data_IF_385269858692
#
_entry.id   IF_385269858692
#
_cell.length_a   1.000
_cell.length_b   1.000
_cell.length_c   1.000
_cell.angle_alpha   90.00
_cell.angle_beta   90.00
_cell.angle_gamma   90.00
#
_symmetry.space_group_name_H-M   'P 1'
#
loop_
_entity.id
_entity.type
_entity.pdbx_description
1 polymer ?
#
# COMPACT_ATOMS: atom_id res chain seq x y z
N UNK A 1 29.64 -2.89 -2.12
CA UNK A 1 29.23 -1.36 -1.56
C UNK A 1 28.19 -0.72 -2.44
N UNK A 2 28.41 -1.38 -4.03
CA UNK A 2 27.38 -0.56 -4.57
C UNK A 2 25.87 -0.74 -4.95
N UNK A 3 25.72 -2.50 -4.94
CA UNK A 3 24.31 -2.65 -4.98
C UNK A 3 23.61 -2.69 -3.62
N UNK A 4 24.31 -2.66 -2.46
CA UNK A 4 23.28 -2.16 -1.36
C UNK A 4 23.04 -0.82 -1.23
N UNK A 5 23.85 0.33 -2.41
CA UNK A 5 23.35 1.77 -2.00
C UNK A 5 22.48 2.02 -3.32
N UNK A 6 22.18 0.97 -4.56
CA UNK A 6 21.18 0.96 -5.24
C UNK A 6 19.78 0.48 -4.82
N UNK A 7 20.06 -0.67 -3.70
CA UNK A 7 18.92 -1.06 -3.15
C UNK A 7 18.19 0.16 -2.20
N UNK A 8 19.22 0.84 -1.32
CA UNK A 8 18.88 2.11 -0.80
C UNK A 8 18.11 3.17 -1.59
N UNK A 9 18.63 3.53 -2.52
CA UNK A 9 18.03 4.41 -3.24
C UNK A 9 16.44 4.01 -4.16
N UNK A 10 16.79 2.83 -4.57
CA UNK A 10 15.50 2.21 -5.30
C UNK A 10 14.19 2.01 -3.97
N UNK A 11 14.53 1.97 -2.94
CA UNK A 11 13.66 1.94 -1.48
C UNK A 11 13.60 3.44 -1.72
N UNK A 12 14.61 4.26 -1.48
CA UNK A 12 13.84 5.68 -1.12
C UNK A 12 12.63 6.61 -2.22
N UNK A 13 13.16 5.89 -3.63
CA UNK A 13 12.44 6.13 -4.79
C UNK A 13 10.73 6.08 -4.74
N UNK A 14 10.93 4.55 -4.82
CA UNK A 14 9.37 3.92 -4.41
C UNK A 14 8.76 4.26 -2.97
N UNK A 15 9.11 4.44 -1.83
CA UNK A 15 8.89 5.33 -0.50
C UNK A 15 8.08 6.85 -1.12
N UNK A 16 8.93 7.74 -2.04
CA UNK A 16 8.96 9.05 -2.43
C UNK A 16 7.46 8.72 -3.34
N UNK A 17 7.45 8.01 -4.30
CA UNK A 17 6.43 7.73 -5.49
C UNK A 17 4.76 7.88 -4.39
N UNK A 18 5.46 6.12 -4.01
CA UNK A 18 3.74 5.72 -2.68
C UNK A 18 3.62 6.87 -1.96
N UNK A 19 4.32 7.64 -0.97
CA UNK A 19 3.79 8.51 -0.46
C UNK A 19 3.52 9.79 -0.69
N UNK A 20 3.71 10.02 -2.11
CA UNK A 20 3.28 11.66 -2.14
C UNK A 20 1.96 10.77 -2.76
N UNK A 21 0.64 9.80 -2.91
CA UNK A 21 -0.57 9.12 -3.04
C UNK A 21 -0.76 8.74 -1.87
N UNK A 22 -0.13 8.96 -0.79
CA UNK A 22 -0.68 8.33 1.08
C UNK A 22 -0.47 7.35 1.25
N UNK A 23 0.15 6.47 0.19
CA UNK A 23 0.44 4.85 0.52
C UNK A 23 1.88 4.61 0.90
N UNK A 24 1.91 3.43 1.55
CA UNK A 24 2.87 3.23 2.46
C UNK A 24 4.50 2.45 2.18
N UNK A 25 3.62 1.74 0.52
CA UNK A 25 4.89 1.29 -0.77
C UNK A 25 5.29 -0.43 -0.58
N UNK A 26 4.42 -0.83 0.78
CA UNK A 26 4.50 -2.57 0.79
C UNK A 26 4.95 -3.31 -0.60
N UNK A 27 4.10 -2.88 -1.63
CA UNK A 27 3.81 -3.96 -2.91
C UNK A 27 5.33 -3.19 -3.97
N UNK A 28 6.01 -2.00 -3.83
CA UNK A 28 7.04 -1.90 -4.58
C UNK A 28 8.09 -2.56 -3.84
N UNK A 29 8.11 -2.24 -2.09
CA UNK A 29 9.13 -3.06 -1.26
C UNK A 29 9.50 -3.94 -1.83
N UNK A 30 8.40 -5.27 -1.87
CA UNK A 30 8.13 -6.03 -1.98
C UNK A 30 9.02 -6.65 -3.48
N UNK A 31 8.56 -5.50 -4.25
CA UNK A 31 9.19 -5.77 -6.04
C UNK A 31 10.76 -5.79 -5.76
N UNK A 32 11.40 -4.51 -4.93
CA UNK A 32 12.49 -4.19 -4.73
C UNK A 32 13.49 -5.64 -4.39
N UNK A 33 13.00 -5.79 -2.73
CA UNK A 33 13.55 -6.57 -1.93
C UNK A 33 13.85 -8.14 -2.90
N UNK A 34 12.59 -8.77 -3.63
CA UNK A 34 12.44 -9.88 -4.08
C UNK A 34 13.22 -10.24 -5.84
N UNK A 35 13.68 -8.73 -6.50
CA UNK A 35 15.03 -8.92 -7.20
C UNK A 35 16.30 -8.29 -6.50
N UNK A 36 16.75 -8.57 -5.01
CA UNK A 36 17.67 -8.06 -4.65
C UNK A 36 18.36 -9.31 -4.26
N UNK A 37 19.64 -9.30 -3.23
CA UNK A 37 20.41 -10.73 -3.16
C UNK A 37 19.45 -11.08 -1.94
N UNK A 38 18.12 -10.25 -1.48
CA UNK A 38 17.48 -10.94 -0.57
C UNK A 38 16.34 -11.79 -0.70
N UNK A 39 16.27 -11.89 -2.44
CA UNK A 39 15.37 -13.02 -2.71
C UNK A 39 15.01 -14.27 -2.28
N UNK A 40 16.43 -14.85 -1.83
CA UNK A 40 16.41 -16.33 -1.04
C UNK A 40 15.60 -16.21 -0.08
N UNK A 41 15.61 -15.51 0.61
CA UNK A 41 14.71 -15.18 1.68
C UNK A 41 12.93 -15.88 1.99
N UNK A 42 12.53 -15.95 0.44
CA UNK A 42 11.10 -15.98 0.46
C UNK A 42 10.17 -15.42 1.28
N UNK A 43 9.10 -15.62 1.22
CA UNK A 43 7.93 -14.60 1.59
C UNK A 43 8.06 -14.07 3.21
N UNK A 44 8.24 -15.26 3.87
CA UNK A 44 8.78 -15.65 5.46
C UNK A 44 9.66 -14.37 5.98
N UNK A 45 10.37 -13.55 4.85
CA UNK A 45 11.36 -12.70 5.35
C UNK A 45 10.74 -11.15 4.88
N UNK A 46 10.40 -11.53 3.41
CA UNK A 46 9.91 -10.18 2.76
C UNK A 46 9.13 -9.66 3.05
N UNK A 47 7.86 -10.28 3.67
CA UNK A 47 6.45 -9.74 3.62
C UNK A 47 6.57 -8.96 5.36
N UNK A 48 7.14 -9.36 6.38
CA UNK A 48 7.83 -8.48 7.56
C UNK A 48 8.37 -7.17 7.41
N UNK A 49 9.48 -7.70 6.60
CA UNK A 49 10.11 -5.85 6.54
C UNK A 49 9.41 -5.08 5.22
N UNK A 50 8.97 -5.33 4.17
CA UNK A 50 8.08 -4.59 3.54
C UNK A 50 6.89 -4.15 4.51
N UNK A 51 6.24 -4.67 5.55
CA UNK A 51 5.03 -4.28 6.17
C UNK A 51 5.61 -2.93 7.14
N UNK A 52 6.58 -3.15 7.63
CA UNK A 52 7.68 -2.36 8.39
C UNK A 52 7.97 -1.14 7.87
N UNK A 53 8.40 -1.16 6.71
CA UNK A 53 8.96 0.19 5.86
C UNK A 53 7.11 0.46 5.41
N UNK A 54 6.45 -0.09 5.00
CA UNK A 54 4.93 0.25 4.92
C UNK A 54 4.51 1.27 6.34
N UNK A 55 4.82 0.68 7.50
CA UNK A 55 4.24 1.55 8.40
C UNK A 55 5.14 3.06 8.47
N UNK A 56 6.56 3.08 8.32
CA UNK A 56 7.10 4.23 8.44
C UNK A 56 6.53 5.59 7.22
N UNK A 57 6.36 4.88 6.04
CA UNK A 57 5.94 5.67 5.17
C UNK A 57 4.65 6.31 4.93
N UNK A 58 3.56 5.41 5.45
CA UNK A 58 1.98 5.52 5.51
C UNK A 58 2.26 6.28 7.35
N UNK A 59 2.52 6.45 7.84
CA UNK A 59 2.85 7.28 9.26
C UNK A 59 3.01 8.85 9.34
N UNK A 60 4.05 9.14 7.93
CA UNK A 60 4.27 10.37 7.53
C UNK A 60 3.14 10.73 6.66
N UNK A 61 2.03 10.13 5.79
CA UNK A 61 1.09 9.99 4.62
C UNK A 61 -0.05 10.43 5.94
N UNK A 62 0.20 9.69 6.50
CA UNK A 62 -0.91 10.10 7.64
C UNK A 62 -0.63 11.40 8.37
N UNK A 63 0.09 11.92 9.00
CA UNK A 63 0.63 13.31 9.29
C UNK A 63 0.59 14.65 8.70
N UNK A 64 1.42 14.18 7.10
CA UNK A 64 0.90 15.44 6.22
C UNK A 64 -0.72 15.29 5.46
N UNK A 65 -0.91 14.58 5.06
CA UNK A 65 -2.46 14.40 5.02
C UNK A 65 -3.35 14.91 5.76
N UNK A 66 -3.05 14.30 6.69
CA UNK A 66 -4.34 14.69 8.59
C UNK A 66 -3.93 16.15 8.43
N UNK A 67 -2.86 16.52 8.68
CA UNK A 67 -2.31 18.16 8.95
C UNK A 67 -3.42 18.80 7.72
N UNK A 68 -3.57 18.50 6.79
CA UNK A 68 -4.10 19.80 5.79
C UNK A 68 -5.48 19.50 5.99
N UNK A 69 -6.27 18.36 6.78
CA UNK A 69 -7.62 18.57 7.61
C UNK A 69 -8.05 17.33 6.33
N UNK A 70 -7.08 16.45 5.59
CA UNK A 70 -8.09 15.99 4.38
C UNK A 70 -8.23 14.45 5.37
N UNK A 71 -7.88 13.97 6.54
CA UNK A 71 -8.57 13.02 7.05
C UNK A 71 -9.76 13.21 7.80
N UNK A 72 -10.71 11.58 7.63
CA UNK A 72 -12.16 11.38 7.92
C UNK A 72 -12.22 10.21 9.13
N UNK A 73 -12.02 10.51 9.98
CA UNK A 73 -12.88 9.07 10.44
C UNK A 73 -13.50 8.14 10.46
N UNK A 74 -14.92 9.37 10.33
CA UNK A 74 -16.02 8.63 9.73
C UNK A 74 -16.26 8.06 8.26
N UNK A 75 -15.66 8.48 7.30
CA UNK A 75 -15.25 7.59 6.47
C UNK A 75 -14.63 6.11 6.71
N UNK A 76 -13.23 6.23 7.45
CA UNK A 76 -12.58 5.57 7.44
C UNK A 76 -12.65 4.16 8.78
N UNK A 77 -13.61 4.83 9.60
CA UNK A 77 -14.21 4.02 10.71
C UNK A 77 -14.88 2.61 10.02
N UNK A 78 -15.86 2.24 9.25
CA UNK A 78 -16.67 1.43 9.33
C UNK A 78 -15.81 0.21 8.28
N UNK A 79 -14.53 0.47 7.47
CA UNK A 79 -14.02 -0.37 6.77
C UNK A 79 -12.47 -0.64 7.82
N UNK A 80 -12.51 -0.23 8.74
CA UNK A 80 -11.19 -0.64 10.17
C UNK A 80 -12.10 -1.51 10.81
N UNK A 81 -13.07 -1.23 11.13
CA UNK A 81 -13.62 -2.50 11.96
C UNK A 81 -13.55 -3.74 11.71
N UNK A 82 -13.80 -4.14 10.75
CA UNK A 82 -13.45 -5.72 10.34
C UNK A 82 -12.53 -5.81 9.21
N UNK A 83 -11.71 -4.82 8.64
CA UNK A 83 -10.16 -5.03 8.32
C UNK A 83 -9.39 -5.52 8.97
N UNK A 84 -9.14 -4.79 10.16
CA UNK A 84 -8.37 -5.21 11.47
C UNK A 84 -8.59 -6.78 11.65
N UNK A 85 -9.72 -7.46 12.29
CA UNK A 85 -9.34 -8.80 12.60
C UNK A 85 -9.38 -9.33 11.24
N UNK A 86 -9.88 -9.43 10.29
CA UNK A 86 -9.44 -10.08 8.82
C UNK A 86 -7.59 -9.96 8.50
N UNK A 87 -7.30 -8.72 8.75
CA UNK A 87 -5.63 -8.66 8.39
C UNK A 87 -5.27 -9.99 9.11
N UNK A 88 -5.38 -9.84 10.68
CA UNK A 88 -4.70 -10.53 11.62
C UNK A 88 -4.83 -12.49 10.53
N UNK A 89 -5.97 -12.06 10.74
CA UNK A 89 -6.29 -13.65 10.23
C UNK A 89 -5.83 -13.52 8.57
N UNK A 90 -5.57 -12.92 7.36
CA UNK A 90 -4.44 -13.17 6.84
C UNK A 90 -3.48 -13.28 6.83
N UNK A 91 -2.88 -12.58 7.79
CA UNK A 91 -1.07 -13.05 8.09
C UNK A 91 -1.04 -13.88 9.47
N UNK A 92 -1.55 -14.39 9.65
CA UNK A 92 -1.88 -15.71 9.90
C UNK A 92 -1.69 -16.83 9.22
N UNK A 93 -2.55 -16.90 7.80
CA UNK A 93 -2.65 -18.24 6.83
C UNK A 93 -1.20 -17.92 6.11
N UNK A 94 -0.42 -19.06 6.16
CA UNK A 94 0.04 -19.17 4.78
C UNK A 94 -0.30 -19.08 3.45
N UNK A 95 0.37 -18.11 2.82
CA UNK A 95 0.37 -18.03 1.30
C UNK A 95 0.32 -18.91 0.21
N UNK A 96 -0.71 -19.17 -0.64
CA UNK A 96 -0.14 -19.55 -2.22
C UNK A 96 -0.14 -18.90 -2.90
N UNK A 97 1.36 -18.52 -3.55
CA UNK A 97 1.98 -17.46 -3.98
C UNK A 97 1.20 -17.27 -5.40
N UNK A 98 1.03 -18.12 -6.35
CA UNK A 98 0.15 -17.85 -7.59
C UNK A 98 -1.14 -17.42 -7.83
N UNK A 99 -1.97 -18.29 -6.72
CA UNK A 99 -3.40 -17.52 -7.51
C UNK A 99 -3.48 -15.99 -6.61
N UNK A 100 -2.39 -15.69 -5.91
CA UNK A 100 -2.70 -14.51 -4.93
C UNK A 100 -1.99 -13.46 -6.18
N UNK A 101 -1.04 -13.71 -6.64
CA UNK A 101 -0.36 -12.65 -7.82
C UNK A 101 -0.92 -12.91 -9.26
N UNK A 102 -1.87 -13.49 -9.44
CA UNK A 102 -2.90 -13.64 -10.53
C UNK A 102 -4.15 -12.28 -10.07
N UNK A 103 -4.76 -12.86 -9.36
CA UNK A 103 -5.82 -11.79 -8.64
C UNK A 103 -5.42 -10.44 -8.27
N UNK A 104 -4.44 -10.82 -7.94
CA UNK A 104 -3.63 -9.23 -7.78
C UNK A 104 -3.23 -8.11 -8.68
N UNK A 105 -2.62 -9.15 -10.14
CA UNK A 105 -2.52 -8.20 -11.13
C UNK A 105 -3.58 -7.87 -11.89
N UNK A 106 -4.52 -8.81 -11.98
CA UNK A 106 -6.06 -8.68 -12.39
C UNK A 106 -6.67 -7.82 -11.73
N UNK A 107 -6.31 -7.58 -10.73
CA UNK A 107 -7.40 -6.13 -10.01
C UNK A 107 -6.88 -5.12 -10.02
N UNK A 108 -5.03 -4.84 -9.87
CA UNK A 108 -4.33 -3.97 -10.02
C UNK A 108 -4.28 -2.97 -11.58
N UNK A 109 -4.25 -3.96 -12.16
CA UNK A 109 -4.66 -3.82 -13.68
C UNK A 109 -5.83 -3.32 -14.10
N UNK A 110 -7.10 -3.81 -13.66
CA UNK A 110 -8.24 -3.00 -13.67
C UNK A 110 -8.50 -1.53 -13.26
N UNK A 111 -7.96 -1.36 -11.56
CA UNK A 111 -7.94 -0.09 -11.02
C UNK A 111 -6.83 0.85 -11.81
N UNK A 112 -6.30 0.38 -12.42
CA UNK A 112 -5.19 1.43 -13.46
C UNK A 112 -5.99 1.71 -14.40
N UNK A 113 -6.65 1.00 -15.07
CA UNK A 113 -6.86 1.31 -16.97
C UNK A 113 -8.31 2.03 -15.96
N UNK A 114 -8.99 2.03 -15.28
CA UNK A 114 -10.29 2.75 -14.49
C UNK A 114 -9.94 4.10 -14.74
N UNK A 115 -8.75 4.15 -13.68
CA UNK A 115 -8.33 5.84 -13.37
C UNK A 115 -7.48 6.57 -14.37
N UNK A 116 -7.07 5.84 -15.26
CA UNK A 116 -6.68 6.31 -16.80
C UNK A 116 -7.67 6.65 -17.32
N UNK A 117 -8.46 5.75 -17.85
CA UNK A 117 -9.90 6.04 -18.77
C UNK A 117 -10.64 6.87 -18.04
N UNK A 118 -11.33 6.75 -16.52
CA UNK A 118 -12.41 8.06 -16.31
C UNK A 118 -11.81 9.05 -16.46
N UNK A 119 -12.46 9.82 -17.27
CA UNK A 119 -12.53 11.45 -17.25
C UNK A 119 -12.83 12.45 -16.22
N UNK A 120 -11.91 13.41 -15.75
CA UNK A 120 -12.73 14.60 -15.26
C UNK A 120 -13.85 14.93 -15.08
N UNK A 121 -15.18 14.06 -14.48
CA UNK A 121 -16.56 14.68 -14.27
C UNK A 121 -16.04 15.34 -12.76
N UNK A 122 -16.20 16.64 -13.21
CA UNK A 122 -15.82 17.81 -12.63
C UNK A 122 -17.42 17.73 -11.74
N UNK A 123 -17.00 17.59 -10.56
CA UNK A 123 -18.31 17.12 -9.82
C UNK A 123 -17.70 17.15 -8.16
N UNK A 124 -17.61 17.83 -7.27
CA UNK A 124 -17.21 18.26 -6.14
C UNK A 124 -17.85 16.91 -5.08
N UNK A 125 -19.23 16.64 -5.29
CA UNK A 125 -19.81 15.80 -4.57
C UNK A 125 -19.61 14.61 -4.13
N UNK A 126 -18.87 14.16 -3.37
CA UNK A 126 -18.89 12.49 -2.55
C UNK A 126 -19.72 12.59 -1.93
N UNK A 127 -20.40 10.98 -2.08
CA UNK A 127 -21.02 10.23 -1.49
C UNK A 127 -20.16 8.84 -1.12
N UNK A 128 -19.90 8.98 0.36
CA UNK A 128 -19.23 8.13 1.55
C UNK A 128 -20.43 6.70 1.32
N UNK A 129 -19.49 5.35 1.10
CA UNK A 129 -20.80 4.55 1.30
C UNK A 129 -21.43 3.77 2.34
N UNK A 130 -22.42 3.40 2.31
CA UNK A 130 -22.78 2.54 2.98
C UNK A 130 -22.68 1.91 4.26
N UNK A 131 -22.41 2.36 5.50
CA UNK A 131 -21.94 1.14 6.78
C UNK A 131 -21.40 -0.37 6.46
N UNK A 132 -22.57 -0.80 6.00
CA UNK A 132 -22.70 -2.67 5.16
C UNK A 132 -21.86 -2.76 4.53
N UNK A 133 -21.94 -1.69 3.21
CA UNK A 133 -20.64 -1.97 1.94
C UNK A 133 -19.16 -1.85 2.47
N UNK A 134 -19.18 -1.03 3.81
CA UNK A 134 -17.80 -0.68 3.56
C UNK A 134 -17.23 -1.69 4.84
N UNK A 135 -18.20 -1.96 5.82
CA UNK A 135 -17.68 -3.51 6.71
C UNK A 135 -17.62 -4.28 5.56
N UNK A 136 -18.40 -5.02 4.30
CA UNK A 136 -17.73 -5.98 3.22
C UNK A 136 -16.58 -5.84 2.63
N UNK A 137 -16.26 -4.53 2.57
CA UNK A 137 -14.89 -4.46 1.51
C UNK A 137 -14.18 -4.29 2.90
N UNK A 138 -13.95 -3.77 4.02
CA UNK A 138 -12.65 -4.04 4.82
C UNK A 138 -12.39 -5.05 4.93
N UNK A 139 -13.59 -6.16 5.28
CA UNK A 139 -13.41 -7.61 5.14
C UNK A 139 -12.60 -8.43 4.51
N UNK A 140 -12.86 -8.19 3.12
CA UNK A 140 -12.14 -8.30 2.15
C UNK A 140 -10.55 -7.91 1.83
N UNK A 141 -10.64 -6.69 1.56
CA UNK A 141 -9.30 -6.27 1.56
C UNK A 141 -8.24 -6.38 3.23
N UNK A 142 -9.22 -5.99 4.29
CA UNK A 142 -8.26 -6.52 5.72
C UNK A 142 -7.78 -7.89 5.33
N UNK A 143 -8.10 -8.99 4.52
CA UNK A 143 -7.76 -10.36 4.79
C UNK A 143 -6.77 -10.24 3.45
N UNK A 144 -7.23 -9.92 2.14
CA UNK A 144 -6.04 -9.91 1.39
C UNK A 144 -4.58 -9.17 1.98
N UNK A 145 -4.91 -8.11 2.14
CA UNK A 145 -4.07 -7.30 2.81
C UNK A 145 -2.86 -8.25 4.03
N UNK A 146 -3.43 -9.04 4.91
CA UNK A 146 -3.03 -9.89 6.04
C UNK A 146 -2.13 -10.42 5.18
N UNK A 147 -2.62 -11.20 4.39
CA UNK A 147 -2.12 -12.64 3.45
C UNK A 147 -1.10 -12.65 2.43
N UNK A 148 -1.13 -11.30 1.83
CA UNK A 148 -0.23 -10.48 1.04
C UNK A 148 1.42 -9.93 1.72
N UNK A 149 0.41 -8.90 2.53
CA UNK A 149 1.58 -8.21 3.37
C UNK A 149 1.97 -6.63 2.33
N UNK A 150 1.09 -6.34 2.04
CA UNK A 150 0.42 -4.71 1.47
C UNK A 150 0.06 -3.85 1.97
N UNK A 151 -0.67 -4.10 3.43
CA UNK A 151 -1.43 -2.99 4.11
C UNK A 151 -3.00 -2.29 3.34
N UNK A 152 -3.08 -2.95 2.63
CA UNK A 152 -4.69 -2.81 1.81
C UNK A 152 -5.03 -1.63 0.64
N UNK A 153 -4.03 -0.65 1.49
CA UNK A 153 -4.42 0.77 0.91
C UNK A 153 -4.07 1.40 -0.68
N UNK A 154 -3.44 0.34 -1.23
CA UNK A 154 -3.38 0.03 -3.17
C UNK A 154 -4.84 -0.35 -3.48
N UNK A 155 -5.32 -1.05 -2.62
CA UNK A 155 -6.63 -1.85 -3.02
C UNK A 155 -7.90 -0.63 -2.36
N UNK A 156 -7.47 -0.06 -1.44
CA UNK A 156 -8.90 1.07 -1.03
C UNK A 156 -9.00 2.24 -1.94
N UNK A 157 -7.70 2.82 -2.36
CA UNK A 157 -7.79 4.22 -2.82
C UNK A 157 -8.39 4.17 -4.29
N UNK A 158 -7.98 2.92 -5.57
CA UNK A 158 -9.39 2.68 -6.43
C UNK A 158 -10.41 3.06 -6.24
N UNK A 159 -10.84 2.33 -5.06
CA UNK A 159 -12.23 1.94 -4.95
C UNK A 159 -13.06 3.45 -4.39
N UNK A 160 -12.11 4.32 -3.37
CA UNK A 160 -12.66 5.63 -3.19
C UNK A 160 -12.74 6.47 -3.87
N UNK A 161 -11.87 6.61 -4.81
CA UNK A 161 -11.60 7.94 -5.88
C UNK A 161 -12.35 7.67 -7.07
N UNK A 162 -12.82 5.68 -7.59
CA UNK A 162 -13.14 5.57 -8.97
C UNK A 162 -14.88 5.65 -8.38
N UNK A 163 -15.76 5.29 -7.24
CA UNK A 163 -16.82 5.37 -6.82
C UNK A 163 -16.91 6.78 -5.99
N UNK A 164 -16.47 7.71 -6.12
CA UNK A 164 -16.31 9.13 -5.87
C UNK A 164 -17.28 9.21 -4.44
N UNK A 165 -16.41 8.29 -3.27
CA UNK A 165 -16.65 8.33 -2.11
C UNK A 165 -15.79 8.93 -1.27
N UNK A 166 -14.36 9.61 -2.05
CA UNK A 166 -13.75 10.70 -1.25
C UNK A 166 -12.69 11.37 -2.34
N UNK A 167 -12.31 12.47 -2.54
CA UNK A 167 -11.16 13.42 -2.96
C UNK A 167 -9.89 12.54 -3.06
N UNK A 168 -9.23 12.58 -4.04
CA UNK A 168 -8.39 12.04 -4.03
C UNK A 168 -7.34 12.50 -2.72
N UNK A 169 -6.94 13.09 -2.08
CA UNK A 169 -6.22 13.74 -0.83
C UNK A 169 -6.80 13.01 0.43
N UNK A 170 -8.31 13.52 0.47
CA UNK A 170 -9.18 12.18 1.64
C UNK A 170 -8.71 11.13 1.17
N UNK A 171 -8.90 10.24 0.01
CA UNK A 171 -8.29 8.94 -0.11
C UNK A 171 -7.00 8.75 0.42
N UNK A 172 -5.71 9.52 0.03
CA UNK A 172 -4.52 9.46 0.36
C UNK A 172 -4.48 9.20 1.79
N UNK A 173 -5.52 10.58 2.41
CA UNK A 173 -5.29 10.76 4.05
C UNK A 173 -5.60 9.25 4.84
N UNK A 174 -7.33 9.10 4.16
CA UNK A 174 -7.44 7.42 5.07
C UNK A 174 -7.07 5.97 5.12
N UNK A 175 -6.59 6.43 3.56
CA UNK A 175 -5.62 4.93 3.24
C UNK A 175 -4.59 4.85 3.70
N UNK A 176 -3.91 5.93 3.93
CA UNK A 176 -2.38 5.85 5.03
C UNK A 176 -2.49 5.16 5.90
N UNK A 177 -3.62 5.60 7.37
CA UNK A 177 -4.11 5.19 8.09
C UNK A 177 -4.84 3.64 8.22
N UNK A 178 -5.68 3.59 6.98
CA UNK A 178 -6.21 1.67 6.35
C UNK A 178 -5.00 1.18 6.85
N UNK A 179 -3.58 1.13 5.94
CA UNK A 179 -2.45 0.80 5.66
C UNK A 179 -1.56 0.49 7.16
N UNK A 180 -1.56 1.30 8.04
CA UNK A 180 -1.14 1.36 9.59
C UNK A 180 -1.46 0.37 10.08
N UNK A 181 -3.12 0.39 10.17
CA UNK A 181 -3.43 -0.78 11.14
C UNK A 181 -3.76 -2.07 10.20
N UNK A 182 -3.85 -2.41 9.22
CA UNK A 182 -3.53 -3.38 8.63
C UNK A 182 -2.00 -4.21 8.74
N UNK A 183 -0.91 -2.71 8.52
CA UNK A 183 0.13 -3.68 8.54
C UNK A 183 0.58 -4.57 10.08
N UNK A 184 0.14 -3.40 10.91
CA UNK A 184 0.20 -3.69 12.34
C UNK A 184 -0.85 -4.98 12.49
N UNK A 185 -1.94 -5.36 12.17
CA UNK A 185 -2.68 -6.54 12.50
C UNK A 185 -2.35 -7.70 11.95
N UNK A 186 -1.59 -7.19 10.31
CA UNK A 186 -0.78 -8.23 9.11
C UNK A 186 0.11 -9.18 9.88
N UNK A 187 0.92 -7.81 10.96
CA UNK A 187 2.40 -8.27 11.59
C UNK A 187 2.22 -9.16 12.53
N UNK A 188 1.34 -8.59 13.07
CA UNK A 188 1.13 -9.51 14.46
C UNK A 188 -0.11 -10.95 14.02
N UNK A 189 -0.56 -11.01 12.93
CA UNK A 189 -0.69 -12.51 12.66
C UNK A 189 0.47 -13.31 12.18
N UNK A 190 1.37 -12.44 11.48
CA UNK A 190 2.05 -13.84 10.84
C UNK A 190 2.83 -14.07 11.99
N UNK A 191 3.13 -12.53 12.69
CA UNK A 191 4.05 -13.31 14.43
C UNK A 191 3.69 -14.68 15.37
N UNK A 192 2.40 -14.92 15.45
CA UNK A 192 1.46 -15.17 15.58
C UNK A 192 1.34 -16.68 15.31
N UNK A 193 2.05 -17.10 13.84
CA UNK A 193 1.46 -18.08 13.41
C UNK A 193 2.98 -18.58 12.74
N UNK A 194 4.20 -17.67 13.47
CA UNK A 194 5.74 -18.40 12.97
C UNK A 194 5.70 -17.87 11.75
N UNK A 195 5.30 -17.15 11.16
CA UNK A 195 5.65 -16.87 9.43
C UNK A 195 6.05 -15.62 9.60
N UNK A 196 6.53 -15.37 10.56
CA UNK A 196 7.77 -14.11 10.48
C UNK A 196 9.04 -13.85 10.69
N UNK A 197 9.91 -13.43 9.77
CA UNK A 197 11.59 -13.52 10.37
C UNK A 197 11.69 -12.24 10.20
N UNK A 198 11.97 -11.77 10.55
CA UNK A 198 12.45 -9.93 10.93
C UNK A 198 14.18 -9.95 11.35
N UNK A 199 14.49 -8.91 10.38
CA UNK A 199 15.63 -8.45 10.94
C UNK A 199 16.16 -7.27 11.31
N UNK A 200 16.52 -6.67 12.23
CA UNK A 200 16.18 -5.70 12.87
C UNK A 200 17.10 -4.50 12.47
N UNK A 201 18.47 -5.06 12.31
CA UNK A 201 19.36 -4.16 11.48
C UNK A 201 19.07 -3.66 10.38
N UNK A 202 18.40 -4.47 9.56
CA UNK A 202 18.40 -4.42 8.08
C UNK A 202 16.82 -3.52 7.48
N UNK A 203 16.08 -3.35 8.83
CA UNK A 203 14.17 -2.74 8.89
C UNK A 203 15.28 -1.61 9.50
N UNK A 204 16.10 -1.24 10.19
CA UNK A 204 16.45 0.18 10.66
C UNK A 204 17.21 1.09 9.41
N UNK A 205 18.31 0.03 8.09
CA UNK A 205 18.93 0.80 7.47
C UNK A 205 17.95 0.97 6.22
N UNK A 206 16.79 -0.29 6.04
CA UNK A 206 16.16 0.38 5.05
C UNK A 206 14.79 1.29 5.66
N UNK A 207 14.82 1.41 6.39
CA UNK A 207 14.07 2.44 7.07
C UNK A 207 14.09 3.95 7.38
N UNK A 208 15.66 3.79 7.51
CA UNK A 208 16.06 5.62 6.97
C UNK A 208 16.25 5.82 5.45
N UNK A 209 16.42 4.97 4.42
CA UNK A 209 16.42 5.29 3.10
C UNK A 209 14.43 5.84 2.81
N UNK A 210 13.84 5.01 3.63
CA UNK A 210 12.09 5.03 3.23
C UNK A 210 11.63 6.33 3.97
N UNK A 211 12.11 6.88 4.55
CA UNK A 211 12.39 7.79 5.81
C UNK A 211 12.45 9.52 4.72
N UNK A 212 13.45 9.30 4.26
CA UNK A 212 14.12 10.27 3.15
C UNK A 212 12.88 10.49 1.84
N UNK A 213 12.97 9.21 1.61
CA UNK A 213 11.71 9.63 0.33
C UNK A 213 10.02 9.83 0.21
N UNK A 214 10.04 9.19 1.69
CA UNK A 214 8.69 8.95 2.49
C UNK A 214 8.41 10.42 2.82
N UNK A 215 9.11 11.12 3.04
CA UNK A 215 9.30 12.60 3.78
C UNK A 215 9.10 13.49 2.55
N UNK A 216 10.00 13.15 1.46
CA UNK A 216 9.73 13.80 0.48
C UNK A 216 8.21 13.97 -0.36
N UNK A 217 7.98 12.38 -0.64
CA UNK A 217 7.12 12.29 -1.30
C UNK A 217 5.59 12.78 -0.80
N UNK A 218 5.14 12.40 0.54
CA UNK A 218 4.54 12.92 1.74
C UNK A 218 4.35 14.96 1.60
N UNK A 219 5.18 15.03 1.81
CA UNK A 219 5.09 16.37 1.90
C UNK A 219 5.13 17.04 0.37
N UNK A 220 5.26 16.75 -0.37
CA UNK A 220 4.94 17.04 -1.81
C UNK A 220 3.57 16.78 -2.18
N UNK A 221 3.03 15.19 -2.08
CA UNK A 221 1.50 15.05 -2.28
C UNK A 221 0.51 15.66 -1.40
N UNK A 222 0.96 15.77 -0.25
CA UNK A 222 -0.09 16.77 0.42
C UNK A 222 0.01 17.70 0.18
N UNK A 223 1.33 19.16 0.22
CA UNK A 223 1.39 20.49 0.40
C UNK A 223 1.17 21.31 -1.29
N UNK A 224 1.53 20.37 -2.43
CA UNK A 224 1.94 20.92 -3.54
C UNK A 224 1.07 20.06 -4.38
N UNK A 225 0.72 19.29 -4.70
CA UNK A 225 -0.04 18.01 -5.44
C UNK A 225 -1.14 18.94 -5.44
N UNK A 226 -1.84 18.81 -6.87
CA UNK A 226 -3.29 19.08 -7.15
C UNK A 226 -3.99 17.90 -6.76
N UNK A 227 -5.46 17.43 -6.86
CA UNK A 227 -6.35 16.18 -6.46
C UNK A 227 -6.25 15.58 -8.14
N UNK A 228 -5.91 16.37 -9.17
CA UNK A 228 -5.30 15.78 -10.41
C UNK A 228 -4.13 15.21 -10.67
N UNK A 229 -3.08 15.58 -10.07
CA UNK A 229 -2.24 15.02 -9.60
C UNK A 229 -1.91 14.33 -8.96
N UNK A 230 -2.29 13.90 -7.55
CA UNK A 230 -2.86 12.76 -6.89
C UNK A 230 -3.77 11.82 -7.91
N UNK A 231 -4.35 11.87 -8.58
CA UNK A 231 -5.38 11.05 -8.99
C UNK A 231 -4.03 9.99 -10.27
N UNK A 232 -3.21 10.94 -11.02
CA UNK A 232 -2.23 10.43 -12.15
C UNK A 232 -1.18 9.79 -11.33
N UNK A 233 -0.53 10.39 -9.91
CA UNK A 233 0.50 9.74 -9.30
C UNK A 233 0.01 8.32 -8.77
N UNK A 234 -1.45 7.96 -8.65
CA UNK A 234 -1.81 6.95 -7.98
C UNK A 234 -2.04 6.03 -8.81
N UNK A 235 -2.44 6.23 -10.54
CA UNK A 235 -2.51 5.39 -11.79
C UNK A 235 -1.35 5.01 -12.01
N UNK A 236 -0.22 5.55 -12.05
CA UNK A 236 1.57 5.08 -12.21
C UNK A 236 1.34 4.39 -11.30
N UNK A 237 1.45 4.61 -9.60
CA UNK A 237 1.78 3.65 -8.94
C UNK A 237 1.07 2.59 -9.13
N UNK A 238 -0.36 2.12 -9.48
CA UNK A 238 -0.95 1.06 -9.89
C UNK A 238 -0.22 0.55 -10.91
N UNK A 239 0.10 1.00 -11.78
CA UNK A 239 0.69 0.70 -13.09
C UNK A 239 1.87 -0.37 -12.87
N UNK A 240 2.39 0.68 -12.20
CA UNK A 240 3.93 -0.20 -11.96
C UNK A 240 3.98 -1.56 -10.56
N UNK A 241 2.87 -1.49 -9.80
CA UNK A 241 2.72 -2.59 -9.10
C UNK A 241 2.23 -3.88 -10.06
N UNK A 242 0.86 -3.53 -10.94
CA UNK A 242 0.21 -4.52 -11.50
C UNK A 242 1.65 -4.88 -12.86
N UNK A 243 2.17 -4.02 -13.45
CA UNK A 243 3.33 -4.77 -14.88
C UNK A 243 3.96 -5.37 -13.74
N UNK A 244 4.63 -5.27 -12.26
CA UNK A 244 5.84 -5.65 -11.20
C UNK A 244 4.66 -7.26 -11.76
N UNK A 245 3.79 -6.97 -11.01
CA UNK A 245 3.30 -9.04 -10.54
C UNK A 245 3.41 -9.42 -11.84
N UNK A 246 2.62 -9.14 -13.38
CA UNK A 246 3.34 -9.70 -14.27
C UNK A 246 4.09 -10.40 -15.14
N UNK A 247 4.97 -9.75 -14.58
CA UNK A 247 6.41 -9.68 -15.46
C UNK A 247 7.28 -11.13 -14.40
N UNK A 248 6.60 -11.09 -13.33
CA UNK A 248 6.76 -12.30 -12.00
C UNK A 248 6.08 -13.30 -12.31
N UNK A 249 4.68 -13.30 -12.69
CA UNK A 249 3.83 -14.49 -13.49
C UNK A 249 4.25 -15.21 -14.64
N UNK A 250 5.19 -13.94 -15.38
CA UNK A 250 5.44 -14.55 -16.72
C UNK A 250 6.59 -15.08 -16.98
N UNK A 251 7.33 -15.58 -15.24
CA UNK A 251 9.16 -15.89 -15.46
C UNK A 251 9.97 -14.91 -16.31
N UNK A 252 9.54 -13.41 -16.28
CA UNK A 252 11.00 -12.69 -16.80
C UNK A 252 11.30 -12.22 -16.11
N UNK A 253 11.13 -12.39 -14.61
CA UNK A 253 11.77 -12.11 -12.88
C UNK A 253 12.17 -12.64 -12.70
N UNK A 254 12.97 -13.89 -12.52
CA UNK A 254 13.54 -14.88 -12.12
C UNK A 254 14.68 -14.81 -11.40
#
# INVERSE_FOLDING_TARGET
>A
MDLQIELLFSLAVIAALYGSVGHGGASGYLAVLSLSIFAFHGAIWLKPHALCLNLVVASMGLYYYGRQGFFSMKLILPFILTSIPFAYVGGYLPIIDWLFDIALSLTLLWAALRLVISSNTDGNIYNPPSPSVSLAIGAGLGFISGLVGVGGGIFLSPLLVLNRWASPKATAAVSAFFIIVNSIAGLAGAFSSGQAELDSDLVIQFSIAVLIGGFMGTRFGANHASDQTIRRLLAVVLVVAAVHRVLGLVGLWT
#
